data_IF_518546445953
#
_entry.id   IF_518546445953
#
_cell.length_a   1.000
_cell.length_b   1.000
_cell.length_c   1.000
_cell.angle_alpha   90.00
_cell.angle_beta   90.00
_cell.angle_gamma   90.00
#
_symmetry.space_group_name_H-M   'P 1'
#
loop_
_entity.id
_entity.type
_entity.pdbx_description
1 polymer ?
#
# COMPACT_ATOMS: atom_id res chain seq x y z
N UNK A 1 10.91 55.68 24.75
CA UNK A 1 9.94 55.42 25.05
C UNK A 1 9.46 53.40 25.17
N UNK A 2 9.60 52.71 26.32
CA UNK A 2 8.33 51.86 26.17
C UNK A 2 9.22 51.04 27.38
N UNK A 3 7.96 50.27 28.54
CA UNK A 3 8.48 50.41 30.03
C UNK A 3 8.87 48.76 30.23
N UNK A 4 8.56 49.12 31.44
CA UNK A 4 9.33 47.19 32.52
C UNK A 4 7.96 46.50 32.33
N UNK A 5 8.03 45.71 32.15
CA UNK A 5 6.88 44.46 32.22
C UNK A 5 7.54 43.30 33.53
N UNK A 6 6.96 42.61 34.43
CA UNK A 6 7.83 42.47 35.69
C UNK A 6 7.93 40.99 35.52
N UNK A 7 8.94 40.37 36.27
CA UNK A 7 9.59 38.70 36.80
C UNK A 7 8.36 37.83 37.36
N UNK A 8 7.97 36.73 36.78
CA UNK A 8 7.85 35.60 37.52
C UNK A 8 8.12 34.94 37.81
N UNK A 9 7.98 34.45 39.49
CA UNK A 9 8.43 33.64 40.33
C UNK A 9 8.67 31.89 39.73
N UNK A 10 9.87 31.90 39.78
CA UNK A 10 10.23 30.39 40.19
C UNK A 10 9.29 29.04 40.94
N UNK A 11 8.27 28.14 40.57
CA UNK A 11 7.90 27.27 41.25
C UNK A 11 8.83 25.60 40.99
N UNK A 12 8.86 24.93 42.35
CA UNK A 12 9.71 24.00 42.74
C UNK A 12 9.18 22.55 41.38
N UNK A 13 9.95 21.66 40.93
CA UNK A 13 9.80 20.71 40.57
C UNK A 13 9.51 19.52 41.71
N UNK A 14 8.52 18.83 41.97
CA UNK A 14 8.52 17.60 42.80
C UNK A 14 8.66 16.79 42.57
N UNK A 15 9.73 15.84 42.73
CA UNK A 15 10.17 14.70 42.28
C UNK A 15 9.78 13.73 43.13
N UNK A 16 8.65 12.86 42.10
CA UNK A 16 8.20 11.51 42.63
C UNK A 16 9.15 10.32 41.93
N UNK A 17 9.62 9.47 43.32
CA UNK A 17 10.46 8.57 42.82
C UNK A 17 9.86 7.25 43.23
N UNK A 18 9.96 6.26 42.51
CA UNK A 18 9.31 4.84 42.69
C UNK A 18 8.90 4.12 43.67
N UNK A 19 7.50 3.62 43.92
CA UNK A 19 7.35 2.15 44.76
C UNK A 19 8.18 1.18 44.24
N UNK A 20 8.34 0.61 45.59
CA UNK A 20 9.02 -0.72 45.51
C UNK A 20 8.36 -1.95 45.25
N UNK A 21 9.10 -3.08 45.05
CA UNK A 21 8.86 -4.76 44.71
C UNK A 21 7.73 -5.38 45.23
N UNK A 22 7.16 -6.45 45.27
CA UNK A 22 6.98 -7.70 46.09
C UNK A 22 6.56 -8.76 45.01
N UNK A 23 7.56 -9.72 44.89
CA UNK A 23 7.18 -10.86 45.09
C UNK A 23 7.47 -12.29 45.78
N UNK A 24 6.05 -12.68 45.90
CA UNK A 24 6.68 -14.25 47.22
C UNK A 24 6.03 -15.55 46.52
N UNK A 25 7.17 -16.33 46.27
CA UNK A 25 7.44 -17.70 46.49
C UNK A 25 6.38 -18.80 46.26
N UNK A 26 6.26 -19.57 45.31
CA UNK A 26 6.51 -20.92 45.20
C UNK A 26 5.87 -21.81 46.28
N UNK A 27 4.76 -22.66 45.96
CA UNK A 27 4.39 -24.16 47.12
C UNK A 27 3.73 -24.68 46.03
N UNK A 28 4.12 -25.86 46.35
CA UNK A 28 3.87 -26.92 45.66
C UNK A 28 3.46 -28.08 46.23
N UNK A 29 1.92 -28.76 45.28
CA UNK A 29 1.74 -30.20 45.20
C UNK A 29 0.26 -30.97 44.69
N UNK A 30 0.54 -32.00 43.81
CA UNK A 30 -0.08 -32.84 43.84
C UNK A 30 -1.02 -33.32 44.75
N UNK A 31 -2.52 -34.03 44.30
CA UNK A 31 -3.27 -34.90 44.82
C UNK A 31 -4.29 -35.08 43.92
N UNK A 32 -4.79 -35.97 43.64
CA UNK A 32 -6.03 -36.50 43.02
C UNK A 32 -7.02 -36.40 43.50
N UNK A 33 -8.26 -36.65 42.76
CA UNK A 33 -9.63 -37.35 42.67
C UNK A 33 -10.79 -36.68 42.81
N UNK A 34 -11.60 -37.82 41.36
CA UNK A 34 -12.71 -38.02 41.01
C UNK A 34 -14.01 -36.80 40.45
N UNK A 35 -14.45 -37.57 39.58
CA UNK A 35 -15.28 -37.29 38.87
C UNK A 35 -16.67 -37.76 39.53
N UNK A 36 -18.25 -37.30 39.30
CA UNK A 36 -19.15 -37.85 39.83
C UNK A 36 -19.56 -38.12 37.97
N UNK A 37 -20.66 -39.94 38.11
CA UNK A 37 -20.88 -39.77 36.83
C UNK A 37 -22.53 -39.61 36.74
N UNK A 38 -23.49 -39.67 35.82
CA UNK A 38 -24.70 -39.64 35.77
C UNK A 38 -24.75 -40.25 34.72
N UNK A 39 -25.16 -41.64 34.23
CA UNK A 39 -26.03 -42.61 33.25
C UNK A 39 -27.24 -42.89 33.42
N UNK A 40 -27.65 -42.30 32.51
CA UNK A 40 -29.31 -43.49 32.15
C UNK A 40 -29.62 -43.97 31.02
N UNK A 41 -30.55 -44.61 30.72
CA UNK A 41 -29.78 -45.65 29.74
C UNK A 41 -30.84 -45.53 27.99
N UNK A 42 -30.22 -46.07 27.15
CA UNK A 42 -30.41 -46.73 25.68
C UNK A 42 -31.84 -47.02 25.99
N UNK A 43 -33.13 -47.46 25.20
CA UNK A 43 -33.93 -48.70 24.45
C UNK A 43 -34.24 -47.75 22.96
N UNK A 44 -33.98 -48.94 22.35
CA UNK A 44 -34.08 -49.35 21.08
C UNK A 44 -35.86 -49.89 20.88
N UNK A 45 -36.32 -49.73 20.34
CA UNK A 45 -37.67 -50.41 20.22
C UNK A 45 -38.28 -49.54 18.02
N UNK A 46 -38.51 -51.03 17.36
CA UNK A 46 -39.17 -50.87 16.14
C UNK A 46 -39.29 -52.22 16.10
N UNK A 47 -40.23 -52.46 15.22
CA UNK A 47 -41.45 -51.92 14.17
C UNK A 47 -42.56 -52.09 14.50
N UNK A 48 -43.62 -51.50 13.58
CA UNK A 48 -44.83 -52.57 12.83
C UNK A 48 -45.27 -51.20 11.76
N UNK A 49 -46.45 -51.82 10.78
CA UNK A 49 -46.47 -51.80 9.56
C UNK A 49 -47.60 -50.52 9.34
N UNK A 50 -48.11 -50.14 8.09
CA UNK A 50 -49.09 -49.34 7.38
C UNK A 50 -50.35 -50.06 7.79
N UNK A 51 -51.36 -49.10 7.30
CA UNK A 51 -51.92 -48.74 5.81
C UNK A 51 -52.99 -47.17 5.63
N UNK A 52 -52.74 -47.58 4.27
CA UNK A 52 -53.41 -46.23 3.64
C UNK A 52 -54.43 -44.97 3.92
N UNK A 53 -54.56 -44.37 2.94
CA UNK A 53 -55.74 -43.53 2.47
C UNK A 53 -55.84 -41.93 2.98
N UNK A 54 -55.39 -40.83 2.29
CA UNK A 54 -56.50 -40.19 1.67
C UNK A 54 -55.80 -38.72 1.46
N UNK A 55 -55.58 -38.45 -0.30
CA UNK A 55 -55.88 -37.40 -1.42
C UNK A 55 -56.21 -36.07 -0.76
N UNK A 56 -55.05 -35.45 -0.27
CA UNK A 56 -55.10 -34.00 -0.88
C UNK A 56 -53.99 -33.45 -1.24
N UNK A 57 -54.52 -32.81 -2.81
CA UNK A 57 -53.34 -31.99 -3.43
C UNK A 57 -53.47 -30.48 -2.93
N UNK A 58 -52.43 -29.86 -2.43
CA UNK A 58 -52.23 -28.05 -2.77
C UNK A 58 -51.22 -27.65 -3.74
N UNK A 59 -51.93 -26.76 -4.52
CA UNK A 59 -51.61 -25.91 -4.96
C UNK A 59 -49.76 -25.74 -5.41
N UNK A 60 -49.56 -26.15 -6.21
CA UNK A 60 -48.22 -25.62 -7.34
C UNK A 60 -47.49 -24.11 -6.69
N UNK A 61 -47.58 -24.47 -5.48
CA UNK A 61 -46.62 -22.64 -5.02
C UNK A 61 -45.46 -22.27 -6.29
N UNK A 62 -45.95 -21.50 -7.12
CA UNK A 62 -44.93 -20.76 -7.66
C UNK A 62 -43.74 -20.49 -6.75
N UNK A 63 -43.12 -21.30 -6.70
CA UNK A 63 -41.37 -20.86 -6.43
C UNK A 63 -40.82 -19.89 -7.23
N UNK A 64 -41.13 -18.55 -7.03
CA UNK A 64 -40.33 -17.36 -7.21
C UNK A 64 -38.95 -17.79 -7.73
N UNK A 65 -38.76 -17.51 -8.70
CA UNK A 65 -37.12 -17.82 -9.24
C UNK A 65 -36.49 -16.72 -8.69
N UNK A 66 -35.60 -17.55 -8.04
CA UNK A 66 -35.00 -16.38 -7.39
C UNK A 66 -34.36 -15.34 -8.63
N UNK A 67 -34.35 -14.27 -8.56
CA UNK A 67 -33.66 -13.46 -9.53
C UNK A 67 -31.99 -14.21 -9.81
N UNK A 68 -31.76 -13.87 -10.98
CA UNK A 68 -30.39 -14.89 -11.74
C UNK A 68 -29.35 -14.51 -10.66
N UNK A 69 -28.53 -15.05 -10.11
CA UNK A 69 -27.20 -14.95 -9.30
C UNK A 69 -26.44 -13.86 -10.18
N UNK A 70 -26.19 -12.63 -10.44
CA UNK A 70 -25.62 -11.96 -11.48
C UNK A 70 -24.56 -12.64 -11.02
N UNK A 71 -23.84 -13.47 -12.73
CA UNK A 71 -22.57 -14.17 -12.58
C UNK A 71 -21.56 -13.03 -12.10
N UNK A 72 -20.76 -13.42 -10.92
CA UNK A 72 -19.53 -12.72 -10.54
C UNK A 72 -18.60 -12.32 -11.40
N UNK A 73 -18.19 -11.71 -11.87
CA UNK A 73 -17.12 -11.81 -13.08
C UNK A 73 -15.62 -12.58 -12.89
N UNK A 74 -15.47 -13.69 -13.47
CA UNK A 74 -14.25 -14.49 -12.86
C UNK A 74 -12.36 -13.33 -12.99
N UNK A 75 -12.25 -14.38 -12.11
CA UNK A 75 -10.66 -13.85 -11.76
C UNK A 75 -10.06 -14.02 -13.65
N UNK A 76 -9.30 -12.92 -13.37
CA UNK A 76 -8.17 -12.57 -14.73
C UNK A 76 -7.03 -12.76 -14.45
N UNK A 77 -5.99 -14.57 -14.73
CA UNK A 77 -4.95 -14.08 -14.55
C UNK A 77 -3.98 -13.28 -15.14
N UNK A 78 -4.17 -12.63 -16.01
CA UNK A 78 -3.13 -11.40 -16.86
C UNK A 78 -3.57 -10.51 -15.54
N UNK A 79 -4.36 -9.88 -14.82
CA UNK A 79 -4.51 -8.55 -14.01
C UNK A 79 -4.04 -9.10 -12.20
N UNK A 80 -3.26 -10.36 -12.26
CA UNK A 80 -3.38 -11.17 -10.84
C UNK A 80 -4.12 -10.95 -9.77
N UNK A 81 -5.81 -11.29 -10.45
CA UNK A 81 -6.56 -11.18 -9.49
C UNK A 81 -6.57 -12.27 -8.62
N UNK A 82 -6.77 -12.62 -7.14
CA UNK A 82 -6.97 -13.36 -6.00
C UNK A 82 -8.26 -12.50 -5.43
N UNK A 83 -9.55 -12.68 -4.97
CA UNK A 83 -10.45 -12.13 -4.81
C UNK A 83 -10.54 -12.21 -3.06
N UNK A 84 -10.38 -11.65 -2.06
CA UNK A 84 -10.46 -11.79 -0.52
C UNK A 84 -12.40 -12.00 -0.35
N UNK A 85 -12.52 -13.89 0.03
CA UNK A 85 -13.40 -13.87 0.46
C UNK A 85 -14.27 -13.83 1.68
N UNK A 86 -12.62 -14.16 2.51
CA UNK A 86 -13.22 -13.64 4.41
C UNK A 86 -13.82 -12.58 4.31
N UNK A 87 -14.85 -12.25 4.76
CA UNK A 87 -15.22 -10.68 5.70
C UNK A 87 -14.88 -10.58 6.91
N UNK A 88 -14.16 -11.77 7.92
CA UNK A 88 -13.79 -10.64 9.08
C UNK A 88 -12.00 -10.60 8.59
N UNK A 89 -11.44 -11.24 7.38
CA UNK A 89 -10.34 -10.82 7.13
C UNK A 89 -10.42 -9.31 7.13
N UNK A 90 -11.71 -9.18 6.00
CA UNK A 90 -11.65 -7.67 5.01
C UNK A 90 -11.36 -6.65 5.85
N UNK A 91 -12.31 -7.03 7.05
CA UNK A 91 -13.02 -5.97 8.23
C UNK A 91 -12.05 -5.99 8.78
N UNK A 92 -10.74 -6.79 9.36
CA UNK A 92 -9.39 -6.93 10.09
C UNK A 92 -8.59 -5.81 9.02
N UNK A 93 -8.26 -5.79 8.19
CA UNK A 93 -7.85 -4.69 7.18
C UNK A 93 -8.66 -3.53 6.99
N UNK A 94 -9.48 -3.19 6.94
CA UNK A 94 -10.06 -2.14 6.90
C UNK A 94 -9.75 -1.25 8.71
N UNK A 95 -9.89 -2.21 9.39
CA UNK A 95 -9.87 -1.77 10.92
C UNK A 95 -8.25 -1.82 10.74
N UNK A 96 -7.04 -2.27 10.40
CA UNK A 96 -5.64 -1.61 10.11
C UNK A 96 -5.28 -0.22 9.58
N UNK A 97 -6.49 0.90 9.12
CA UNK A 97 -6.27 1.87 8.72
C UNK A 97 -6.88 2.49 9.95
N UNK A 98 -6.05 3.65 10.41
CA UNK A 98 -5.65 4.32 11.60
C UNK A 98 -5.37 5.49 11.30
N UNK A 99 -5.59 6.51 10.18
CA UNK A 99 -4.42 7.66 9.88
C UNK A 99 -6.06 8.21 10.54
N UNK A 100 -6.03 9.61 10.79
CA UNK A 100 -7.14 10.42 11.11
C UNK A 100 -7.53 10.89 9.55
N UNK A 101 -8.58 10.06 9.43
CA UNK A 101 -9.89 10.74 8.01
C UNK A 101 -10.52 11.38 8.02
N UNK A 102 -9.44 13.30 8.18
CA UNK A 102 -10.13 14.11 7.93
C UNK A 102 -10.58 14.16 6.57
N UNK A 103 -11.74 14.99 6.46
CA UNK A 103 -12.45 15.55 5.57
C UNK A 103 -14.13 14.57 5.83
N UNK A 104 -15.37 15.58 5.26
CA UNK A 104 -16.33 15.22 5.33
C UNK A 104 -16.77 13.71 4.98
N UNK A 105 -17.01 12.57 6.17
CA UNK A 105 -17.56 11.59 5.83
C UNK A 105 -16.58 10.47 5.59
N UNK A 106 -15.15 11.13 5.76
CA UNK A 106 -14.14 10.17 5.06
C UNK A 106 -13.51 10.50 4.54
N UNK A 107 -13.81 11.53 3.29
CA UNK A 107 -13.89 12.03 1.98
C UNK A 107 -12.07 11.59 1.52
N UNK A 108 -10.91 11.35 1.80
CA UNK A 108 -9.66 11.09 1.84
C UNK A 108 -9.34 9.69 1.92
N UNK A 109 -9.86 8.86 2.24
CA UNK A 109 -10.00 7.54 2.04
C UNK A 109 -10.21 7.15 0.40
N UNK A 110 -9.06 6.57 -0.41
CA UNK A 110 -8.95 5.91 -1.73
C UNK A 110 -8.76 4.60 -1.26
N UNK A 111 -9.54 3.70 -2.16
CA UNK A 111 -9.24 2.31 -2.14
C UNK A 111 -8.34 1.95 -3.35
N UNK A 112 -8.06 0.98 -3.52
CA UNK A 112 -7.50 1.09 -5.25
C UNK A 112 -7.64 -0.40 -5.40
N UNK A 113 -8.46 -0.60 -6.69
CA UNK A 113 -8.49 -2.47 -7.14
C UNK A 113 -9.57 -2.84 -6.31
N UNK A 114 -10.77 -1.85 -5.83
CA UNK A 114 -11.80 -2.30 -5.13
C UNK A 114 -11.92 -4.29 -5.45
N UNK A 115 -12.02 -5.07 -6.46
CA UNK A 115 -12.51 -5.88 -7.15
C UNK A 115 -13.70 -6.01 -7.03
N UNK A 116 -14.23 -7.39 -6.20
CA UNK A 116 -15.16 -7.45 -6.45
C UNK A 116 -15.88 -6.38 -5.00
N UNK A 117 -15.35 -5.77 -4.56
CA UNK A 117 -16.08 -5.33 -3.44
C UNK A 117 -15.81 -5.65 -1.94
N UNK A 118 -14.59 -6.43 -2.02
CA UNK A 118 -14.32 -7.53 -0.33
C UNK A 118 -14.31 -6.49 0.46
N UNK A 119 -13.64 -5.16 0.02
CA UNK A 119 -13.07 -4.23 1.49
C UNK A 119 -14.23 -3.29 1.46
N UNK A 120 -14.36 -2.65 0.05
CA UNK A 120 -15.31 -1.92 -0.48
C UNK A 120 -16.51 -1.63 0.65
N UNK A 121 -17.17 -2.58 0.82
CA UNK A 121 -18.61 -2.32 1.52
C UNK A 121 -18.58 -2.10 2.51
N UNK A 122 -17.36 -2.61 3.62
CA UNK A 122 -16.66 -2.08 4.92
C UNK A 122 -16.37 -0.85 5.06
N UNK A 123 -15.47 -0.70 3.74
CA UNK A 123 -14.93 0.83 3.69
C UNK A 123 -15.97 2.06 3.60
N UNK A 124 -16.94 1.94 2.81
CA UNK A 124 -17.57 2.66 2.56
C UNK A 124 -18.77 2.70 3.99
N UNK A 125 -19.07 1.59 4.36
CA UNK A 125 -19.83 1.72 5.75
C UNK A 125 -19.31 3.09 6.88
N UNK A 126 -17.74 2.74 7.01
CA UNK A 126 -16.90 3.44 7.94
C UNK A 126 -16.43 5.08 6.93
N UNK A 127 -16.99 5.19 5.62
CA UNK A 127 -16.00 6.31 4.93
C UNK A 127 -17.16 6.48 3.51
N UNK A 128 -18.27 7.14 3.87
CA UNK A 128 -19.27 7.16 2.95
C UNK A 128 -18.97 8.38 1.36
N UNK A 129 -18.00 9.22 2.37
CA UNK A 129 -17.09 10.02 1.07
C UNK A 129 -15.98 9.11 0.36
N UNK A 130 -16.04 7.91 0.78
CA UNK A 130 -14.25 7.14 0.29
C UNK A 130 -14.43 7.75 -1.12
N UNK A 131 -13.55 6.89 -2.12
CA UNK A 131 -13.20 7.29 -3.48
C UNK A 131 -12.78 5.51 -3.84
N UNK A 132 -13.15 5.06 -4.70
CA UNK A 132 -12.43 4.08 -5.02
C UNK A 132 -11.88 4.16 -6.66
N UNK A 133 -10.58 3.56 -7.05
CA UNK A 133 -10.15 3.47 -8.79
C UNK A 133 -9.87 1.87 -8.81
N UNK A 134 -10.49 1.62 -9.68
CA UNK A 134 -10.66 -0.04 -10.71
C UNK A 134 -10.34 0.28 -11.97
N UNK A 135 -9.02 -0.74 -12.78
CA UNK A 135 -9.06 -0.70 -13.85
C UNK A 135 -9.75 -1.74 -14.79
N UNK A 136 -10.09 -2.64 -14.12
CA UNK A 136 -11.07 -3.44 -14.66
C UNK A 136 -12.71 -2.97 -14.86
N UNK A 137 -13.24 -2.63 -15.90
CA UNK A 137 -14.72 -2.69 -16.47
C UNK A 137 -15.63 -3.31 -15.95
N UNK A 138 -15.67 -4.46 -16.01
CA UNK A 138 -16.37 -5.55 -15.08
C UNK A 138 -16.64 -5.63 -13.98
N UNK A 139 -15.37 -4.89 -13.23
CA UNK A 139 -15.45 -5.07 -11.67
C UNK A 139 -15.95 -3.54 -11.34
N UNK A 140 -15.76 -2.82 -12.38
CA UNK A 140 -16.63 -1.18 -12.23
C UNK A 140 -18.11 -1.23 -12.54
N UNK A 141 -18.84 -2.14 -13.77
CA UNK A 141 -19.88 -2.43 -13.86
C UNK A 141 -20.54 -3.07 -12.18
N UNK A 142 -19.86 -4.17 -12.15
CA UNK A 142 -20.68 -4.94 -10.94
C UNK A 142 -20.47 -3.66 -9.92
N UNK A 143 -19.78 -2.84 -9.23
CA UNK A 143 -19.63 -2.43 -8.72
C UNK A 143 -20.82 -1.10 -8.28
N UNK A 144 -20.76 -0.49 -9.38
CA UNK A 144 -21.96 0.37 -9.88
C UNK A 144 -23.11 -0.22 -9.97
N UNK A 145 -23.57 -1.48 -9.86
CA UNK A 145 -24.76 -2.15 -9.58
C UNK A 145 -25.23 -2.24 -8.14
N UNK A 146 -24.12 -2.54 -7.30
CA UNK A 146 -24.19 -3.43 -6.14
C UNK A 146 -23.79 -2.29 -5.19
N UNK A 147 -23.13 -0.90 -5.36
CA UNK A 147 -22.92 0.31 -4.25
C UNK A 147 -23.21 1.72 -5.32
N UNK A 148 -24.13 1.98 -5.55
CA UNK A 148 -24.59 3.19 -6.44
C UNK A 148 -23.96 4.47 -5.70
N UNK A 149 -23.94 4.52 -4.31
CA UNK A 149 -23.64 5.43 -3.71
C UNK A 149 -21.91 5.54 -3.42
N UNK A 150 -21.49 4.73 -4.27
CA UNK A 150 -19.84 4.65 -4.17
C UNK A 150 -19.36 5.36 -5.46
N UNK A 151 -18.46 6.46 -4.62
CA UNK A 151 -17.98 7.35 -5.67
C UNK A 151 -16.52 6.62 -6.20
N UNK A 152 -16.71 6.21 -7.75
CA UNK A 152 -15.95 5.34 -8.76
C UNK A 152 -15.31 5.84 -10.08
N UNK A 153 -13.57 5.59 -9.88
CA UNK A 153 -13.07 5.97 -11.07
C UNK A 153 -12.49 4.74 -11.97
N UNK A 154 -13.37 4.82 -13.51
CA UNK A 154 -12.33 3.81 -14.18
C UNK A 154 -11.20 4.29 -14.91
N UNK A 155 -9.65 3.90 -13.70
CA UNK A 155 -8.40 4.24 -14.81
C UNK A 155 -7.54 3.30 -13.89
N UNK A 156 -6.14 3.43 -14.31
CA UNK A 156 -4.66 3.17 -13.75
C UNK A 156 -4.81 3.85 -12.35
N UNK A 157 -4.82 2.84 -11.58
CA UNK A 157 -4.50 4.05 -10.22
C UNK A 157 -3.07 4.35 -9.87
N UNK A 158 -2.23 3.63 -11.08
CA UNK A 158 -0.53 3.70 -11.24
C UNK A 158 -0.47 5.29 -11.96
N UNK A 159 -1.19 5.71 -12.71
CA UNK A 159 -1.94 6.34 -13.74
C UNK A 159 -2.67 7.95 -12.99
N UNK A 160 -2.57 7.60 -11.92
CA UNK A 160 -3.56 8.88 -11.00
C UNK A 160 -2.24 9.89 -10.39
N UNK A 161 -2.41 10.86 -10.64
CA UNK A 161 -1.50 12.20 -9.92
C UNK A 161 -2.62 12.31 -8.51
N UNK A 162 -1.12 12.06 -7.72
CA UNK A 162 -2.07 11.94 -5.85
C UNK A 162 -2.25 13.17 -5.50
N UNK A 163 -1.13 13.88 -6.05
CA UNK A 163 -1.10 15.82 -5.72
C UNK A 163 -2.01 16.29 -6.12
N UNK A 164 -2.74 16.12 -7.28
CA UNK A 164 -3.99 16.61 -8.06
C UNK A 164 -4.98 15.89 -7.02
N UNK A 165 -5.37 14.63 -6.81
CA UNK A 165 -6.29 14.13 -5.89
C UNK A 165 -6.21 14.80 -4.17
N UNK A 166 -5.42 14.77 -3.88
CA UNK A 166 -5.10 15.41 -2.20
C UNK A 166 -5.59 17.01 -2.12
N UNK A 167 -4.88 17.58 -3.49
CA UNK A 167 -5.47 18.94 -3.80
C UNK A 167 -7.58 18.84 -4.26
N UNK A 168 -7.82 18.06 -5.03
CA UNK A 168 -9.42 17.79 -5.29
C UNK A 168 -10.04 17.62 -3.73
N UNK A 169 -9.23 16.56 -2.81
CA UNK A 169 -9.69 16.25 -1.08
C UNK A 169 -9.31 17.14 -0.42
N UNK A 170 -9.06 18.15 -0.46
CA UNK A 170 -8.61 19.21 0.73
C UNK A 170 -7.27 18.89 1.40
N UNK A 171 -6.71 17.80 0.91
CA UNK A 171 -5.57 17.10 2.22
C UNK A 171 -4.87 16.00 1.20
N UNK A 172 -3.70 15.30 2.58
CA UNK A 172 -3.45 14.13 2.42
C UNK A 172 -4.46 12.65 2.10
N UNK A 173 -4.02 11.73 1.58
CA UNK A 173 -4.95 10.60 1.45
C UNK A 173 -4.36 9.69 2.29
N UNK A 174 -5.66 8.53 2.67
CA UNK A 174 -5.50 7.36 3.02
C UNK A 174 -5.64 6.20 2.62
N UNK A 175 -4.64 5.69 1.78
CA UNK A 175 -4.31 4.86 0.92
C UNK A 175 -4.78 3.18 1.70
N UNK A 176 -5.96 2.15 0.59
CA UNK A 176 -5.83 0.88 1.14
C UNK A 176 -6.18 0.03 -0.01
N UNK A 177 -5.62 -1.20 -0.17
CA UNK A 177 -5.62 -2.23 -0.95
C UNK A 177 -5.29 -3.31 -0.67
N UNK A 178 -6.69 -4.33 -1.30
CA UNK A 178 -6.25 -5.77 -1.38
C UNK A 178 -5.30 -5.82 -2.86
N UNK A 179 -3.73 -5.44 -2.73
CA UNK A 179 -2.63 -5.16 -4.11
C UNK A 179 -2.58 -6.44 -4.63
N UNK A 180 -3.02 -6.13 -5.88
CA UNK A 180 -2.59 -7.36 -7.02
C UNK A 180 -0.82 -7.52 -7.09
N UNK A 181 -0.35 -8.65 -6.91
CA UNK A 181 1.08 -9.25 -6.52
C UNK A 181 1.91 -8.13 -7.22
N UNK A 182 1.56 -8.20 -8.82
CA UNK A 182 2.32 -7.84 -9.63
C UNK A 182 2.92 -6.60 -9.70
N UNK A 183 1.79 -5.40 -9.01
CA UNK A 183 2.12 -4.07 -8.87
C UNK A 183 2.67 -3.73 -7.31
N UNK A 184 2.92 -4.48 -6.96
CA UNK A 184 3.42 -4.31 -5.34
C UNK A 184 4.39 -3.35 -5.65
N UNK A 185 5.41 -3.80 -5.81
CA UNK A 185 6.86 -2.76 -6.10
C UNK A 185 6.70 -1.41 -6.73
N UNK A 186 6.13 -1.41 -7.93
CA UNK A 186 5.81 0.19 -8.67
C UNK A 186 4.82 0.88 -7.42
N UNK A 187 3.65 0.45 -6.55
CA UNK A 187 2.67 0.79 -5.67
C UNK A 187 3.54 1.29 -4.85
N UNK A 188 4.56 0.60 -4.02
CA UNK A 188 5.57 1.32 -3.23
C UNK A 188 6.25 2.10 -3.00
N UNK A 189 7.00 2.58 -4.77
CA UNK A 189 7.54 3.47 -5.07
C UNK A 189 7.02 4.40 -5.07
N UNK A 190 5.57 4.73 -5.58
CA UNK A 190 4.47 5.61 -6.21
C UNK A 190 4.09 6.33 -4.70
N UNK A 191 4.19 5.53 -3.67
CA UNK A 191 3.66 6.28 -2.45
C UNK A 191 4.84 6.99 -1.77
N UNK A 192 6.39 6.29 -1.67
CA UNK A 192 7.76 7.13 -1.84
C UNK A 192 7.51 8.68 -2.70
N UNK A 193 7.08 8.67 -3.26
CA UNK A 193 7.03 9.29 -4.60
C UNK A 193 6.53 10.54 -4.08
N UNK A 194 4.87 10.12 -3.69
CA UNK A 194 3.81 11.02 -3.09
C UNK A 194 4.10 11.04 -1.60
N UNK A 195 4.89 11.44 -1.12
CA UNK A 195 5.26 10.95 0.35
C UNK A 195 4.78 12.51 0.94
N UNK A 196 4.35 13.90 0.67
CA UNK A 196 4.03 14.63 1.02
C UNK A 196 2.46 14.92 0.96
N UNK A 197 1.40 13.77 0.25
CA UNK A 197 0.29 13.79 0.15
C UNK A 197 -0.05 12.77 0.21
N UNK A 198 0.67 11.49 1.05
CA UNK A 198 -0.10 10.30 1.57
C UNK A 198 0.14 10.33 2.85
N UNK A 199 -0.90 9.84 3.58
CA UNK A 199 -0.78 9.79 5.46
C UNK A 199 -0.45 8.61 5.89
N UNK A 200 -1.53 7.45 4.72
CA UNK A 200 -0.96 5.59 5.29
C UNK A 200 -1.20 5.48 3.86
N UNK A 201 -1.03 4.14 4.03
CA UNK A 201 -1.29 2.90 2.98
C UNK A 201 -1.37 1.68 3.72
N UNK A 202 -2.25 1.38 3.56
CA UNK A 202 -2.50 -0.27 3.82
C UNK A 202 -2.57 -0.91 2.73
N UNK A 203 -1.55 -2.53 2.37
CA UNK A 203 -1.57 -3.04 1.15
C UNK A 203 -1.51 -4.31 1.79
N UNK A 204 -1.99 -5.44 0.89
CA UNK A 204 -1.35 -6.58 1.12
C UNK A 204 -0.42 -6.95 0.20
N UNK A 205 0.26 -8.23 0.27
CA UNK A 205 1.52 -8.38 -0.47
C UNK A 205 1.94 -9.75 0.05
N UNK A 206 2.92 -10.40 -0.93
CA UNK A 206 3.20 -12.17 -0.32
C UNK A 206 3.90 -11.75 0.33
N UNK A 207 4.27 -12.54 1.39
CA UNK A 207 5.09 -12.64 2.96
C UNK A 207 6.54 -12.73 2.87
N UNK A 208 6.65 -12.88 1.25
CA UNK A 208 8.22 -12.67 1.31
C UNK A 208 8.75 -11.24 0.44
N UNK A 209 7.73 -10.67 0.02
CA UNK A 209 7.60 -9.36 -0.15
C UNK A 209 7.60 -8.26 0.83
N UNK A 210 6.89 -8.88 2.19
CA UNK A 210 7.19 -8.41 3.22
C UNK A 210 8.01 -7.94 3.54
N UNK A 211 8.59 -9.19 3.88
CA UNK A 211 10.05 -9.52 4.56
C UNK A 211 11.13 -8.65 3.60
N UNK A 212 10.95 -8.66 2.61
CA UNK A 212 11.60 -7.84 1.61
C UNK A 212 11.89 -6.48 1.85
N UNK A 213 11.12 -5.83 2.28
CA UNK A 213 10.48 -4.18 2.64
C UNK A 213 10.93 -4.38 4.23
N UNK A 214 10.80 -5.28 4.93
CA UNK A 214 11.40 -5.31 6.76
C UNK A 214 13.11 -5.77 6.68
N UNK A 215 13.38 -6.02 5.62
CA UNK A 215 14.48 -6.90 5.63
C UNK A 215 16.01 -5.63 6.17
N UNK A 216 16.87 -6.41 7.18
CA UNK A 216 17.71 -5.33 7.81
C UNK A 216 19.08 -5.54 6.84
N UNK A 217 19.81 -4.59 6.82
CA UNK A 217 21.13 -4.64 6.33
C UNK A 217 21.96 -6.20 6.39
N UNK A 218 23.09 -6.52 5.12
CA UNK A 218 23.51 -7.85 5.79
C UNK A 218 22.91 -9.26 5.12
N UNK A 219 21.19 -9.12 5.40
CA UNK A 219 20.19 -10.18 4.81
C UNK A 219 20.10 -10.59 3.61
N UNK A 220 19.46 -11.54 3.31
CA UNK A 220 19.64 -12.08 1.65
C UNK A 220 18.54 -11.64 1.35
N UNK A 221 17.41 -10.91 1.78
CA UNK A 221 16.43 -10.05 1.60
C UNK A 221 16.99 -8.84 1.21
N UNK A 222 17.40 -8.09 1.97
CA UNK A 222 17.84 -6.91 1.79
C UNK A 222 18.13 -6.11 0.26
N UNK A 223 16.97 -4.98 0.16
CA UNK A 223 17.85 -4.57 -1.41
C UNK A 223 17.00 -3.04 -1.64
N UNK A 224 16.70 -2.68 -2.58
CA UNK A 224 16.48 -1.04 -2.69
C UNK A 224 14.74 -1.08 -2.22
N UNK A 225 14.22 -2.14 -2.02
CA UNK A 225 12.67 -1.62 -1.19
C UNK A 225 12.84 -1.77 -0.20
N UNK A 226 14.32 -2.28 0.40
CA UNK A 226 14.14 -2.04 1.63
C UNK A 226 14.85 -0.83 2.26
N UNK A 227 15.49 -0.36 1.69
CA UNK A 227 16.60 0.77 1.72
C UNK A 227 15.25 1.83 1.79
N UNK A 228 14.71 2.32 0.44
CA UNK A 228 13.78 2.87 -0.06
C UNK A 228 12.43 3.50 0.59
N UNK A 229 12.07 2.22 0.90
CA UNK A 229 11.00 2.12 2.44
C UNK A 229 11.18 2.55 3.70
N UNK A 230 12.27 2.06 4.15
CA UNK A 230 12.90 2.66 5.46
C UNK A 230 13.43 3.83 6.19
N UNK A 231 14.02 4.16 4.79
CA UNK A 231 14.51 5.91 4.21
C UNK A 231 13.27 6.80 4.60
N UNK A 232 12.36 6.67 3.35
CA UNK A 232 11.11 7.42 3.52
C UNK A 232 10.19 6.86 4.04
N UNK A 233 9.89 6.14 5.30
CA UNK A 233 8.65 5.77 5.87
C UNK A 233 9.41 4.46 6.58
N UNK A 234 8.11 4.41 7.42
CA UNK A 234 8.15 3.32 8.50
C UNK A 234 7.28 2.30 8.00
N UNK A 235 7.32 1.13 7.48
CA UNK A 235 6.82 -0.13 7.04
C UNK A 235 6.59 -0.79 8.30
N UNK A 236 5.50 -1.13 8.51
CA UNK A 236 5.43 -2.46 9.77
C UNK A 236 4.47 -3.76 8.91
N UNK A 237 4.81 -4.80 9.17
CA UNK A 237 3.53 -6.14 8.90
C UNK A 237 2.51 -5.65 10.30
N UNK A 238 1.21 -5.97 10.25
CA UNK A 238 0.31 -6.00 10.50
C UNK A 238 0.02 -7.14 10.90
N UNK A 239 -0.26 -7.88 10.20
CA UNK A 239 -0.44 -9.59 10.35
C UNK A 239 -0.28 -10.45 8.85
N UNK A 240 -0.93 -11.43 8.76
CA UNK A 240 -0.54 -12.48 8.27
C UNK A 240 -2.12 -13.19 7.79
N UNK A 241 -2.32 -13.61 6.42
CA UNK A 241 -3.94 -13.81 5.82
C UNK A 241 -3.36 -15.12 5.12
N UNK A 242 -4.10 -16.32 5.58
CA UNK A 242 -3.66 -17.80 5.07
C UNK A 242 -4.36 -17.42 3.72
N UNK A 243 -3.73 -18.67 2.70
CA UNK A 243 -4.68 -18.55 1.08
C UNK A 243 -5.41 -18.94 0.67
N UNK A 244 -6.24 -19.44 1.92
CA UNK A 244 -7.52 -20.23 2.02
C UNK A 244 -8.75 -19.02 2.37
N UNK A 245 -8.04 -17.91 2.71
CA UNK A 245 -8.97 -16.48 2.67
C UNK A 245 -9.26 -16.11 1.43
N UNK A 246 -8.61 -16.23 0.13
CA UNK A 246 -8.69 -16.37 -1.23
C UNK A 246 -9.58 -17.01 -2.17
N UNK A 247 -9.94 -16.44 -3.59
CA UNK A 247 -10.46 -17.08 -4.64
C UNK A 247 -9.98 -16.79 -5.58
N UNK A 248 -9.33 -17.26 -6.34
CA UNK A 248 -8.24 -18.17 -6.03
C UNK A 248 -7.86 -18.55 -5.22
N UNK A 249 -6.97 -19.17 -4.33
CA UNK A 249 -6.21 -18.96 -3.46
C UNK A 249 -4.99 -18.70 -4.22
N UNK A 250 -4.15 -18.01 -3.96
CA UNK A 250 -2.43 -17.73 -4.36
C UNK A 250 -1.83 -18.82 -3.74
N UNK A 251 -0.62 -18.78 -4.19
CA UNK A 251 -0.06 -20.26 -3.64
C UNK A 251 1.20 -19.57 -2.69
N UNK A 252 0.95 -18.95 -2.24
CA UNK A 252 1.85 -18.09 -1.21
C UNK A 252 1.17 -17.52 0.25
N UNK A 253 1.36 -17.62 1.39
CA UNK A 253 0.69 -16.07 2.70
C UNK A 253 0.59 -14.96 1.95
N UNK A 254 -0.21 -14.03 2.60
CA UNK A 254 -0.14 -12.36 1.91
C UNK A 254 0.02 -12.15 3.89
N UNK A 255 0.75 -11.40 3.63
CA UNK A 255 0.72 -10.10 5.06
C UNK A 255 0.11 -8.79 4.52
N UNK A 256 -0.33 -8.01 5.51
CA UNK A 256 -1.21 -6.88 5.60
C UNK A 256 0.45 -6.12 6.41
N UNK A 257 0.55 -5.27 5.22
CA UNK A 257 1.76 -4.12 5.70
C UNK A 257 1.01 -2.54 5.46
N UNK A 258 1.21 -1.64 7.19
CA UNK A 258 1.04 -0.23 6.79
C UNK A 258 2.21 0.15 6.31
N UNK A 259 2.26 1.31 5.79
CA UNK A 259 3.46 2.17 5.22
C UNK A 259 3.13 3.69 5.68
N UNK A 260 3.67 4.74 6.22
CA UNK A 260 3.41 6.38 6.83
C UNK A 260 4.65 6.41 5.93
N UNK A 261 4.21 6.99 4.46
CA UNK A 261 5.25 7.39 3.82
C UNK A 261 6.40 9.10 4.54
N UNK A 262 6.68 9.34 3.53
CA UNK A 262 7.75 10.95 4.96
C UNK A 262 8.53 11.15 3.70
N UNK A 263 8.33 12.86 3.53
CA UNK A 263 9.32 13.50 2.73
C UNK A 263 11.11 13.72 3.13
N UNK A 264 11.07 13.79 4.24
CA UNK A 264 12.04 13.83 5.45
C UNK A 264 12.17 12.38 5.41
N UNK A 265 13.68 12.22 4.96
CA UNK A 265 14.09 10.44 5.10
C UNK A 265 14.46 10.58 6.59
N UNK A 266 15.11 8.98 7.09
CA UNK A 266 15.69 9.26 7.87
C UNK A 266 16.99 9.60 8.21
N UNK A 267 17.26 9.88 9.39
CA UNK A 267 18.46 10.22 9.74
C UNK A 267 18.29 11.94 8.91
N UNK A 268 17.74 12.55 8.56
CA UNK A 268 17.50 14.19 7.90
C UNK A 268 16.35 15.09 8.65
N UNK A 269 16.92 16.44 8.48
CA UNK A 269 16.26 17.43 9.43
C UNK A 269 14.98 17.94 8.40
N UNK A 270 15.59 18.14 6.66
CA UNK A 270 14.50 18.35 6.20
C UNK A 270 14.06 17.42 5.20
N UNK A 271 12.83 18.13 4.39
CA UNK A 271 11.67 17.50 3.45
C UNK A 271 12.59 17.05 2.21
N UNK A 272 12.86 15.73 1.52
CA UNK A 272 13.91 15.89 0.06
C UNK A 272 12.38 15.81 -0.81
N UNK A 273 12.88 17.11 -1.74
CA UNK A 273 11.94 16.92 -3.12
C UNK A 273 11.55 15.41 -3.80
N UNK A 274 10.80 15.80 -4.95
CA UNK A 274 10.66 14.37 -5.79
C UNK A 274 12.14 14.40 -6.25
N UNK A 275 12.31 14.94 -6.89
CA UNK A 275 14.11 15.15 -7.48
C UNK A 275 15.10 14.24 -6.50
N UNK A 276 15.50 14.66 -5.88
CA UNK A 276 16.44 14.25 -4.33
C UNK A 276 15.90 12.61 -4.33
N UNK A 277 14.62 12.36 -3.74
CA UNK A 277 14.11 10.86 -3.80
C UNK A 277 14.60 10.43 -5.38
N UNK A 278 14.70 10.78 -6.13
CA UNK A 278 14.59 10.01 -7.60
C UNK A 278 16.79 10.06 -7.72
N UNK A 279 17.41 10.84 -7.42
CA UNK A 279 18.63 10.52 -7.14
C UNK A 279 18.96 9.22 -6.31
N UNK A 280 18.28 9.72 -5.37
CA UNK A 280 18.50 8.44 -4.24
C UNK A 280 17.73 6.84 -4.98
N UNK A 281 17.06 6.82 -5.73
CA UNK A 281 16.05 5.94 -6.34
C UNK A 281 17.58 5.43 -7.23
N UNK A 282 17.55 6.42 -8.10
CA UNK A 282 18.99 6.00 -9.03
C UNK A 282 19.90 5.41 -8.63
N UNK A 283 20.26 5.60 -7.65
CA UNK A 283 21.66 5.18 -6.87
C UNK A 283 21.84 3.97 -6.58
N UNK A 284 20.41 4.03 -5.88
CA UNK A 284 20.28 2.19 -5.43
C UNK A 284 20.06 1.42 -6.35
N UNK A 285 19.36 1.69 -7.47
CA UNK A 285 19.34 0.62 -8.94
C UNK A 285 20.42 0.49 -8.90
N UNK A 286 21.84 1.78 -9.57
CA UNK A 286 23.30 0.95 -9.50
C UNK A 286 23.70 0.36 -8.89
N UNK A 287 23.48 0.44 -7.62
CA UNK A 287 24.42 -0.16 -6.48
C UNK A 287 24.10 -1.64 -6.81
N UNK A 288 22.65 -1.64 -6.34
CA UNK A 288 22.22 -2.95 -6.16
C UNK A 288 22.08 -3.76 -7.60
N UNK A 289 22.25 -3.45 -8.80
CA UNK A 289 22.84 -4.41 -9.45
C UNK A 289 23.74 -5.22 -9.57
N UNK A 290 24.85 -4.69 -9.00
CA UNK A 290 26.13 -5.41 -8.40
C UNK A 290 26.41 -5.54 -7.52
N UNK A 291 24.86 -6.01 -6.26
CA UNK A 291 25.26 -6.08 -5.16
C UNK A 291 25.99 -6.69 -4.13
N UNK A 292 26.96 -7.70 -4.85
CA UNK A 292 27.90 -8.80 -4.63
C UNK A 292 29.11 -7.54 -4.69
N UNK A 293 29.31 -6.65 -5.87
CA UNK A 293 30.50 -5.99 -5.49
C UNK A 293 30.30 -5.21 -4.97
N UNK A 294 32.15 -4.25 -4.27
CA UNK A 294 32.08 -3.21 -3.50
C UNK A 294 31.69 -2.24 -4.30
N UNK A 295 31.52 -0.95 -3.37
CA UNK A 295 30.91 0.47 -3.89
C UNK A 295 31.91 0.60 -4.88
N UNK A 296 33.37 1.03 -4.65
CA UNK A 296 34.19 1.41 -5.37
C UNK A 296 34.16 1.04 -6.73
N UNK A 297 33.68 -0.18 -7.05
CA UNK A 297 33.46 -0.97 -8.72
C UNK A 297 32.44 -0.48 -8.88
N UNK A 298 30.98 -0.35 -8.64
CA UNK A 298 30.03 -0.09 -9.00
C UNK A 298 29.85 1.12 -9.54
N UNK A 299 30.32 2.30 -8.73
CA UNK A 299 30.18 3.70 -8.85
C UNK A 299 31.66 4.00 -9.47
N UNK A 300 32.68 3.42 -9.92
CA UNK A 300 33.74 3.61 -10.67
C UNK A 300 33.55 4.77 -11.61
N UNK A 301 32.51 4.77 -12.51
CA UNK A 301 31.81 5.62 -13.62
C UNK A 301 31.48 6.82 -12.93
N UNK A 302 31.09 7.17 -11.78
CA UNK A 302 30.39 8.74 -10.88
C UNK A 302 31.52 8.98 -10.56
N UNK A 303 32.59 8.21 -9.69
CA UNK A 303 33.63 8.61 -9.14
C UNK A 303 34.13 9.73 -9.57
N UNK A 304 34.52 10.04 -10.93
CA UNK A 304 35.23 11.11 -11.25
C UNK A 304 34.27 12.65 -11.50
N UNK A 305 33.11 12.29 -11.65
CA UNK A 305 32.19 13.49 -11.56
C UNK A 305 31.59 13.76 -10.16
N UNK A 306 31.73 13.37 -8.90
CA UNK A 306 31.20 13.37 -7.94
C UNK A 306 31.60 14.63 -7.53
N UNK A 307 30.68 15.40 -6.29
CA UNK A 307 30.88 16.49 -5.88
C UNK A 307 31.87 16.44 -4.92
N UNK A 308 32.34 15.78 -4.50
CA UNK A 308 33.27 15.21 -3.14
C UNK A 308 33.82 13.65 -3.53
N UNK A 309 34.87 13.38 -2.90
CA UNK A 309 35.62 12.18 -3.10
C UNK A 309 34.89 11.45 -1.74
N UNK A 310 33.86 10.29 -1.89
CA UNK A 310 33.61 9.39 -1.05
C UNK A 310 34.46 9.13 -0.14
N UNK A 311 34.33 8.58 1.44
CA UNK A 311 35.61 7.60 1.96
C UNK A 311 35.82 6.48 1.58
N UNK A 312 37.09 6.25 1.55
CA UNK A 312 37.40 4.88 1.13
C UNK A 312 36.53 3.77 2.03
N UNK A 313 36.37 3.52 3.30
CA UNK A 313 35.97 3.04 3.93
C UNK A 313 34.47 2.32 3.69
N UNK A 314 34.03 3.40 2.91
CA UNK A 314 32.48 3.37 2.95
C UNK A 314 32.38 2.83 1.14
N UNK A 315 33.46 3.27 0.04
CA UNK A 315 33.33 2.85 -0.87
C UNK A 315 34.42 1.39 -1.27
N UNK A 316 34.57 0.68 -0.28
CA UNK A 316 35.30 -0.49 0.39
C UNK A 316 34.09 -1.60 0.74
N UNK A 317 32.59 -1.21 1.27
CA UNK A 317 31.72 -1.60 1.81
C UNK A 317 30.82 -2.13 0.30
N UNK A 318 29.49 -3.11 0.15
CA UNK A 318 28.97 -3.89 -0.82
C UNK A 318 28.18 -2.99 -0.42
N UNK A 319 26.59 -3.21 -1.29
CA UNK A 319 25.55 -2.57 -0.84
C UNK A 319 24.66 -2.71 -0.04
N UNK A 320 24.82 -4.42 0.21
CA UNK A 320 24.09 -4.77 1.24
C UNK A 320 24.29 -4.77 2.81
N UNK A 321 25.85 -4.34 2.90
CA UNK A 321 26.62 -4.04 4.01
C UNK A 321 25.85 -2.52 4.24
N UNK A 322 25.36 -1.91 3.75
CA UNK A 322 25.20 -0.31 4.19
C UNK A 322 24.12 -0.65 4.96
N UNK A 323 24.11 0.45 6.26
CA UNK A 323 22.53 0.89 6.42
C UNK A 323 21.46 1.96 5.39
N UNK A 324 20.30 1.70 5.49
CA UNK A 324 19.77 3.09 4.66
C UNK A 324 20.07 4.34 4.84
N UNK A 325 20.62 4.81 5.82
CA UNK A 325 20.97 6.63 5.85
C UNK A 325 22.59 6.24 5.10
N UNK A 326 23.23 5.40 5.24
CA UNK A 326 24.34 5.32 4.12
C UNK A 326 24.27 5.96 3.03
N UNK A 327 23.25 5.70 2.61
CA UNK A 327 22.71 5.89 0.86
C UNK A 327 23.05 7.40 0.96
N UNK A 328 21.98 8.02 1.79
CA UNK A 328 22.38 8.99 1.74
C UNK A 328 23.50 10.49 1.91
N UNK A 329 23.84 10.08 2.65
CA UNK A 329 25.66 10.27 3.08
C UNK A 329 26.20 9.73 1.64
N UNK A 330 25.98 8.93 0.87
CA UNK A 330 26.73 8.77 -0.67
C UNK A 330 26.47 9.24 -1.30
N UNK A 331 25.21 9.22 -1.50
CA UNK A 331 24.31 10.54 -2.56
C UNK A 331 24.78 11.85 -2.21
N UNK A 332 25.00 12.10 -1.33
CA UNK A 332 25.92 13.86 -0.95
C UNK A 332 27.37 14.03 -1.22
N UNK A 333 27.78 12.70 -1.58
CA UNK A 333 29.14 13.02 -1.89
C UNK A 333 29.29 12.81 -3.76
N UNK A 334 28.20 12.09 -3.85
CA UNK A 334 28.18 12.00 -5.27
C UNK A 334 27.45 13.21 -6.23
N UNK A 335 26.16 13.64 -5.68
CA UNK A 335 25.68 14.74 -5.86
C UNK A 335 25.50 15.63 -5.58
N UNK A 336 26.17 16.24 -4.07
CA UNK A 336 26.38 17.54 -3.24
C UNK A 336 25.04 17.58 -2.25
N UNK A 337 24.93 18.32 -1.09
CA UNK A 337 23.87 18.62 -0.44
C UNK A 337 22.95 19.33 -0.95
N UNK A 338 23.24 20.54 -1.76
CA UNK A 338 22.34 21.75 -2.61
C UNK A 338 22.23 20.92 -4.17
N UNK A 339 20.43 20.50 -4.53
CA UNK A 339 20.16 20.29 -5.64
C UNK A 339 19.90 21.37 -6.47
N UNK A 340 20.48 21.93 -7.63
CA UNK A 340 20.66 22.24 -8.56
C UNK A 340 21.46 22.67 -9.56
N UNK A 341 22.07 21.73 -10.03
CA UNK A 341 23.22 22.14 -11.36
C UNK A 341 22.65 21.30 -12.59
N UNK A 342 22.95 21.70 -13.60
CA UNK A 342 22.36 20.85 -14.99
C UNK A 342 23.11 20.21 -15.35
N UNK A 343 24.71 20.01 -14.76
CA UNK A 343 25.71 18.91 -14.99
C UNK A 343 24.90 17.47 -14.58
N UNK A 344 24.28 17.58 -13.52
CA UNK A 344 23.75 16.54 -12.77
C UNK A 344 22.53 16.18 -13.37
N UNK A 345 21.67 16.73 -14.35
CA UNK A 345 20.56 16.12 -14.65
C UNK A 345 20.89 14.73 -16.28
N UNK A 346 21.83 15.07 -16.49
CA UNK A 346 23.00 14.11 -17.47
C UNK A 346 23.10 13.12 -16.75
N UNK A 347 24.17 13.49 -15.72
CA UNK A 347 24.25 11.81 -14.75
C UNK A 347 22.94 11.37 -14.14
N UNK A 348 22.12 11.85 -14.11
CA UNK A 348 20.72 11.23 -14.31
C UNK A 348 20.10 10.61 -14.99
N UNK A 349 20.01 11.25 -16.41
CA UNK A 349 19.66 10.97 -17.35
C UNK A 349 20.62 9.59 -18.10
N UNK A 350 22.02 9.62 -17.75
CA UNK A 350 22.98 8.57 -17.91
C UNK A 350 22.50 7.20 -17.05
N UNK A 351 22.29 7.41 -15.69
CA UNK A 351 21.51 6.27 -14.76
C UNK A 351 20.40 6.08 -15.26
N UNK A 352 19.23 6.81 -15.49
CA UNK A 352 17.93 6.58 -15.55
C UNK A 352 17.79 5.53 -17.26
N UNK A 353 18.36 5.79 -18.01
CA UNK A 353 18.44 5.46 -19.56
C UNK A 353 19.33 3.90 -19.51
N UNK A 354 20.06 3.59 -18.41
CA UNK A 354 20.80 2.59 -18.14
C UNK A 354 19.87 1.20 -17.64
N UNK A 355 18.38 1.74 -16.94
CA UNK A 355 18.34 0.17 -16.40
C UNK A 355 16.54 0.34 -16.27
N UNK A 356 16.07 0.65 -17.04
CA UNK A 356 14.21 0.21 -17.29
C UNK A 356 14.41 -1.45 -17.31
N UNK A 357 14.21 -1.67 -15.70
CA UNK A 357 13.35 -3.22 -15.59
C UNK A 357 12.09 -3.17 -16.46
N UNK A 358 11.59 -4.16 -17.11
CA UNK A 358 10.75 -3.93 -18.08
C UNK A 358 9.15 -4.10 -17.34
N UNK A 359 9.21 -3.89 -16.16
CA UNK A 359 8.21 -3.80 -15.21
C UNK A 359 8.45 -2.51 -14.60
N UNK A 360 9.22 -2.06 -14.58
CA UNK A 360 9.00 -0.69 -14.17
C UNK A 360 8.83 0.51 -14.65
N UNK A 361 7.92 1.55 -14.53
CA UNK A 361 6.95 2.40 -15.24
C UNK A 361 6.89 3.67 -14.47
N UNK A 362 7.91 4.33 -14.62
CA UNK A 362 8.39 5.65 -13.36
C UNK A 362 7.47 6.72 -13.65
N UNK A 363 7.05 6.88 -14.79
CA UNK A 363 6.10 8.26 -15.14
C UNK A 363 4.84 7.68 -14.80
N UNK A 364 4.33 6.41 -14.78
CA UNK A 364 3.31 6.06 -13.79
C UNK A 364 3.17 5.74 -12.01
N UNK A 365 4.38 5.36 -11.93
CA UNK A 365 4.90 5.16 -10.55
C UNK A 365 5.20 7.32 -9.81
N UNK A 366 4.75 8.14 -10.70
CA UNK A 366 5.02 10.02 -10.45
C UNK A 366 6.57 10.07 -10.53
N UNK A 367 7.41 9.28 -10.91
CA UNK A 367 8.72 9.81 -10.78
C UNK A 367 9.21 10.47 -11.55
N UNK A 368 8.83 10.58 -12.86
CA UNK A 368 9.15 11.45 -13.48
C UNK A 368 7.63 12.09 -14.54
N UNK A 369 7.76 13.66 -14.33
CA UNK A 369 6.62 14.64 -15.29
C UNK A 369 6.75 13.69 -16.31
N UNK A 370 5.30 13.49 -17.00
CA UNK A 370 5.23 13.03 -18.47
C UNK A 370 5.26 13.89 -19.76
N UNK A 371 6.33 14.29 -19.69
CA UNK A 371 6.88 15.02 -20.91
C UNK A 371 6.81 14.16 -22.09
N UNK A 372 5.41 14.26 -22.56
CA UNK A 372 5.45 14.19 -24.31
C UNK A 372 3.90 14.19 -24.25
N UNK A 373 2.82 14.68 -23.89
CA UNK A 373 1.25 14.41 -24.89
C UNK A 373 0.90 15.69 -25.37
N UNK A 374 1.44 16.77 -26.79
CA UNK A 374 0.72 17.38 -27.71
C UNK A 374 0.41 18.43 -27.30
N UNK A 375 1.58 19.69 -27.21
CA UNK A 375 1.44 20.74 -27.75
C UNK A 375 1.11 20.29 -29.25
N UNK A 376 -0.21 20.26 -29.54
CA UNK A 376 -0.94 20.27 -30.90
C UNK A 376 -1.90 21.39 -30.75
N UNK A 377 -2.16 22.40 -31.06
CA UNK A 377 -2.77 23.54 -31.42
C UNK A 377 -4.81 23.52 -31.11
N UNK A 378 -4.84 24.72 -30.60
CA UNK A 378 -6.44 24.56 -30.47
C UNK A 378 -7.36 24.50 -31.38
N UNK A 379 -8.20 23.75 -31.85
CA UNK A 379 -9.15 23.29 -32.21
C UNK A 379 -10.29 24.74 -32.17
N UNK A 380 -10.10 25.75 -33.02
CA UNK A 380 -11.15 26.79 -33.28
C UNK A 380 -12.58 26.36 -33.65
N UNK A 381 -13.51 27.24 -32.18
CA UNK A 381 -14.87 26.81 -32.86
C UNK A 381 -15.05 27.12 -34.67
N UNK A 382 -15.57 27.01 -35.11
CA UNK A 382 -16.35 26.97 -36.18
C UNK A 382 -16.61 26.04 -37.23
N UNK A 383 -18.35 25.84 -37.32
CA UNK A 383 -19.10 25.44 -38.74
C UNK A 383 -18.90 23.75 -38.89
N UNK A 384 -20.19 24.02 -38.66
CA UNK A 384 -21.12 22.69 -39.09
C UNK A 384 -21.66 23.27 -40.62
N UNK A 385 -21.08 21.81 -41.51
CA UNK A 385 -21.90 22.16 -42.55
C UNK A 385 -23.54 21.49 -43.02
N UNK A 386 -24.21 22.29 -43.18
CA UNK A 386 -25.51 22.05 -43.42
C UNK A 386 -25.90 20.65 -44.15
N UNK A 387 -26.90 20.21 -43.94
CA UNK A 387 -27.76 19.03 -44.47
C UNK A 387 -28.19 19.87 -45.95
N UNK A 388 -27.85 19.46 -47.09
CA UNK A 388 -28.74 19.00 -48.83
C UNK A 388 -27.97 18.17 -49.63
N UNK A 389 -28.78 17.32 -49.84
CA UNK A 389 -30.00 17.01 -50.92
C UNK A 389 -29.93 17.51 -52.12
N UNK A 390 -29.99 16.74 -52.76
CA UNK A 390 -30.44 16.80 -54.44
C UNK A 390 -29.54 17.06 -54.89
N UNK A 391 -30.09 15.99 -56.56
CA UNK A 391 -29.70 16.10 -57.82
C UNK A 391 -28.50 16.20 -58.62
N UNK A 392 -28.14 15.10 -59.39
CA UNK A 392 -28.02 14.76 -61.31
C UNK A 392 -26.37 14.21 -60.81
#
# INVERSE_FOLDING_TARGET
MAPLAPRLPLLPLLLARPSPLLPLRAGSRALHSRKPVLSFPFSRVAPRASPLSMGITPARALAGRAAPSRERPKAKQSLGQNFLEDSSVAQRIVRALVAPVAGEGGGRVVEMGPGQGALTSHLLAAHPGMLAVEIDKRMVALLRAQLPALELRHMDFLALELDALAAERGGALALISNTPFYLTSQLLFKLVASAEVVEEAILTMQVEVAEKVLARPGSKQYGILSVMLQLFGRPARVFDIPPEAFSPAPKCHVAVVRFHPTAVPLGREHAFSRQQREKVLALLKLTFEHRRKMLRVTLKKLLPDAATAPPDDLLAKRPEQLEPQDFLVLADFIFGEDTATATQEDALARMSAAHASPSWQPHKAGWVKSSNKAAKRPLALGEYPRRGNDTE
#
